data_IF_878917711000
#
_entry.id   IF_878917711000
#
_cell.length_a   1.000
_cell.length_b   1.000
_cell.length_c   1.000
_cell.angle_alpha   90.00
_cell.angle_beta   90.00
_cell.angle_gamma   90.00
#
_symmetry.space_group_name_H-M   'P 1'
#
loop_
_entity.id
_entity.type
_entity.pdbx_description
1 polymer ?
#
# COMPACT_ATOMS: atom_id res chain seq x y z
N UNK A 1 -2.31 -0.84 -41.89
CA UNK A 1 -1.41 -0.88 -40.33
C UNK A 1 -1.14 0.09 -39.86
N UNK A 2 -1.58 0.63 -38.86
CA UNK A 2 -0.90 1.38 -37.92
C UNK A 2 -0.31 0.41 -36.56
N UNK A 3 0.81 0.60 -36.62
CA UNK A 3 0.71 -0.54 -35.42
C UNK A 3 1.38 0.28 -33.67
N UNK A 4 0.63 0.89 -33.52
CA UNK A 4 -0.03 2.30 -32.44
C UNK A 4 -0.90 2.14 -31.84
N UNK A 5 -1.64 1.37 -31.57
CA UNK A 5 -2.86 0.92 -31.31
C UNK A 5 -3.21 -0.37 -29.95
N UNK A 6 -2.71 -0.22 -29.11
CA UNK A 6 -2.61 -1.09 -28.11
C UNK A 6 -2.09 -0.96 -26.88
N UNK A 7 -2.00 0.40 -26.72
CA UNK A 7 -1.81 0.91 -25.08
C UNK A 7 -1.99 2.49 -25.36
N UNK A 8 -3.22 2.62 -25.28
CA UNK A 8 -3.87 4.00 -25.23
C UNK A 8 -4.25 4.46 -23.81
N UNK A 9 -2.87 5.06 -22.81
CA UNK A 9 -3.06 5.59 -22.13
C UNK A 9 -3.93 6.54 -22.16
N UNK A 10 -4.91 6.66 -20.87
CA UNK A 10 -6.22 8.38 -20.77
C UNK A 10 -4.95 9.13 -20.60
N UNK A 11 -5.81 9.85 -21.59
CA UNK A 11 -4.41 11.59 -21.65
C UNK A 11 -5.14 11.98 -21.14
N UNK A 12 -4.67 12.70 -19.56
CA UNK A 12 -5.37 13.53 -18.64
C UNK A 12 -5.38 14.87 -19.28
N UNK A 13 -5.93 15.02 -19.11
CA UNK A 13 -6.37 16.84 -19.28
C UNK A 13 -7.27 17.95 -18.48
N UNK A 14 -6.90 18.87 -18.64
CA UNK A 14 -7.92 19.57 -17.26
C UNK A 14 -9.44 19.90 -17.83
N UNK A 15 -9.57 19.48 -19.77
CA UNK A 15 -11.11 19.11 -19.48
C UNK A 15 -11.45 17.78 -19.06
N UNK A 16 -10.71 16.71 -19.11
CA UNK A 16 -10.91 15.04 -18.89
C UNK A 16 -11.51 15.47 -17.21
N UNK A 17 -10.46 15.88 -16.25
CA UNK A 17 -10.29 16.11 -15.13
C UNK A 17 -11.82 17.11 -14.37
N UNK A 18 -12.30 18.13 -15.50
CA UNK A 18 -13.20 18.45 -15.70
C UNK A 18 -14.67 17.37 -15.92
N UNK A 19 -14.41 16.77 -16.71
CA UNK A 19 -15.93 16.00 -16.92
C UNK A 19 -15.99 14.53 -16.06
N UNK A 20 -14.61 14.51 -15.32
CA UNK A 20 -14.94 13.35 -15.02
C UNK A 20 -15.05 13.52 -13.06
N UNK A 21 -14.31 14.03 -12.58
CA UNK A 21 -14.47 14.83 -11.50
C UNK A 21 -15.11 16.19 -11.14
N UNK A 22 -15.74 16.85 -11.94
CA UNK A 22 -16.55 17.98 -11.45
C UNK A 22 -16.10 19.12 -11.40
N UNK A 23 -14.38 19.30 -11.66
CA UNK A 23 -13.76 20.17 -11.88
C UNK A 23 -14.11 21.40 -12.63
N UNK A 24 -13.75 23.12 -12.45
CA UNK A 24 -14.37 24.12 -13.82
C UNK A 24 -12.97 24.55 -13.90
N UNK A 25 -12.62 24.02 -15.11
CA UNK A 25 -11.16 24.78 -16.48
C UNK A 25 -11.46 26.37 -16.76
N UNK A 26 -10.19 27.12 -16.04
CA UNK A 26 -10.50 28.32 -16.34
C UNK A 26 -8.75 28.71 -17.07
N UNK A 27 -9.10 29.32 -18.13
CA UNK A 27 -9.57 29.84 -19.01
C UNK A 27 -10.73 28.61 -19.52
N UNK A 28 -11.49 28.32 -19.92
CA UNK A 28 -11.89 27.09 -21.02
C UNK A 28 -11.42 26.65 -21.87
N UNK A 29 -10.65 27.82 -22.47
CA UNK A 29 -9.78 27.32 -23.38
C UNK A 29 -8.87 26.30 -23.24
N UNK A 30 -8.34 25.92 -22.14
CA UNK A 30 -7.10 25.63 -21.51
C UNK A 30 -7.65 23.93 -21.34
N UNK A 31 -8.72 23.15 -21.48
CA UNK A 31 -9.27 21.94 -21.11
C UNK A 31 -8.46 20.99 -22.08
N UNK A 32 -7.54 21.30 -23.55
CA UNK A 32 -7.09 20.25 -23.57
C UNK A 32 -5.62 20.27 -23.14
N UNK A 33 -5.42 21.47 -22.21
CA UNK A 33 -3.95 21.29 -21.78
C UNK A 33 -3.52 19.97 -21.04
N UNK A 34 -2.38 19.23 -20.95
CA UNK A 34 -2.45 17.69 -20.61
C UNK A 34 -1.33 18.01 -19.32
N UNK A 35 -2.11 17.05 -18.56
CA UNK A 35 -0.60 16.95 -16.95
C UNK A 35 -0.41 15.94 -16.93
N UNK A 36 0.92 15.70 -16.33
CA UNK A 36 1.59 14.51 -16.76
C UNK A 36 2.35 13.85 -15.52
N UNK A 37 1.56 15.28 -14.39
CA UNK A 37 2.39 14.38 -13.02
C UNK A 37 1.74 15.99 -12.14
N UNK A 38 1.61 15.29 -10.81
CA UNK A 38 1.00 16.39 -9.70
C UNK A 38 2.14 17.15 -8.94
N UNK A 39 2.20 18.55 -8.23
CA UNK A 39 3.32 18.50 -7.10
C UNK A 39 2.58 19.14 -6.46
N UNK A 40 3.17 18.83 -4.85
CA UNK A 40 1.76 19.64 -3.93
C UNK A 40 3.13 20.67 -3.04
N UNK A 41 4.21 20.79 -3.52
CA UNK A 41 5.09 21.85 -3.06
C UNK A 41 5.62 22.34 -4.54
N UNK A 42 6.17 23.99 -4.53
CA UNK A 42 6.73 24.82 -5.54
C UNK A 42 7.86 24.25 -5.96
N UNK A 43 8.97 23.54 -4.96
CA UNK A 43 10.13 22.87 -5.17
C UNK A 43 10.07 21.67 -5.94
N UNK A 44 8.95 20.96 -5.95
CA UNK A 44 8.71 19.73 -6.56
C UNK A 44 7.67 19.80 -7.92
N UNK A 45 7.69 20.99 -8.52
CA UNK A 45 6.82 21.50 -9.55
C UNK A 45 8.01 21.34 -10.80
N UNK A 46 7.38 20.61 -11.87
CA UNK A 46 8.36 20.60 -12.96
C UNK A 46 6.98 20.94 -14.20
N UNK A 47 8.61 20.75 -15.26
CA UNK A 47 7.25 20.72 -16.77
C UNK A 47 6.50 20.08 -16.66
N UNK A 48 4.94 20.49 -17.18
CA UNK A 48 3.90 19.41 -17.23
C UNK A 48 2.75 19.15 -15.72
N UNK A 49 3.34 19.93 -14.71
CA UNK A 49 2.94 19.32 -13.59
C UNK A 49 1.26 20.23 -13.52
N UNK A 50 0.48 20.12 -12.87
CA UNK A 50 -0.34 20.50 -12.20
C UNK A 50 0.35 20.93 -10.98
N UNK A 51 -0.20 21.90 -10.49
CA UNK A 51 0.17 22.33 -9.07
C UNK A 51 -0.90 22.16 -8.12
N UNK A 52 -0.96 21.65 -7.24
CA UNK A 52 -2.23 21.23 -6.21
C UNK A 52 -1.62 21.81 -4.90
N UNK A 53 -1.84 23.07 -4.33
CA UNK A 53 -1.69 23.04 -2.81
C UNK A 53 -1.95 21.99 -1.78
N UNK A 54 -1.25 21.63 -1.14
CA UNK A 54 -1.43 20.71 0.25
C UNK A 54 -1.51 21.44 1.58
N UNK A 55 -1.72 23.36 1.73
CA UNK A 55 -1.99 23.84 2.39
C UNK A 55 -3.04 24.82 1.86
N UNK A 56 -3.43 25.91 2.58
CA UNK A 56 -4.28 26.92 2.32
C UNK A 56 -3.50 27.46 1.05
N UNK A 57 -4.45 27.82 -0.19
CA UNK A 57 -4.20 28.60 -0.99
C UNK A 57 -3.50 29.92 -1.02
N UNK A 58 -2.03 30.34 -1.73
CA UNK A 58 -1.45 31.73 -1.44
C UNK A 58 -1.42 32.11 -3.03
N UNK A 59 -1.63 33.39 -3.64
CA UNK A 59 -1.12 33.89 -4.72
C UNK A 59 0.45 33.73 -5.11
N UNK A 60 1.66 34.07 -4.17
CA UNK A 60 2.92 33.68 -4.05
C UNK A 60 3.35 32.41 -4.44
N UNK A 61 2.62 31.77 -4.35
CA UNK A 61 2.47 30.22 -4.43
C UNK A 61 2.59 29.74 -5.66
N UNK A 62 1.10 30.49 -6.08
CA UNK A 62 0.51 29.96 -7.35
C UNK A 62 1.46 30.82 -8.43
N UNK A 63 2.11 32.10 -7.95
CA UNK A 63 3.02 32.93 -9.06
C UNK A 63 4.27 31.75 -9.04
N UNK A 64 5.21 31.43 -8.26
CA UNK A 64 6.44 30.93 -8.18
C UNK A 64 6.00 29.25 -8.18
N UNK A 65 4.92 28.93 -8.50
CA UNK A 65 4.63 27.84 -9.64
C UNK A 65 4.06 27.87 -10.85
N UNK A 66 3.66 28.82 -11.64
CA UNK A 66 3.88 29.03 -12.62
C UNK A 66 5.37 29.55 -13.17
N UNK A 67 5.88 30.16 -12.55
CA UNK A 67 7.61 30.56 -12.57
C UNK A 67 8.60 29.25 -12.61
N UNK A 68 8.21 28.27 -11.85
CA UNK A 68 8.70 26.94 -12.09
C UNK A 68 8.23 26.33 -12.71
N UNK A 69 7.21 26.58 -14.18
CA UNK A 69 7.19 25.83 -14.96
C UNK A 69 5.54 24.95 -15.07
N UNK A 70 4.61 25.23 -13.89
CA UNK A 70 3.73 24.38 -13.69
C UNK A 70 2.74 24.84 -14.74
N UNK A 71 1.80 23.69 -14.99
CA UNK A 71 0.87 24.04 -16.72
C UNK A 71 -0.18 24.32 -16.37
N UNK A 72 -1.18 24.46 -14.83
CA UNK A 72 -2.01 24.15 -14.31
C UNK A 72 -1.62 24.61 -12.95
N UNK A 73 -2.95 24.90 -11.91
CA UNK A 73 -2.65 25.06 -10.53
C UNK A 73 -4.27 24.88 -9.93
N UNK A 74 -4.55 24.18 -9.35
CA UNK A 74 -5.75 23.65 -8.34
C UNK A 74 -6.09 24.98 -7.49
N UNK A 75 -7.09 25.13 -7.51
CA UNK A 75 -7.62 26.22 -6.64
C UNK A 75 -8.95 26.20 -5.80
N UNK A 76 -9.69 26.82 -4.56
CA UNK A 76 -10.65 26.26 -3.92
C UNK A 76 -11.24 27.58 -4.74
N UNK A 77 -13.06 27.16 -4.80
CA UNK A 77 -13.51 27.97 -5.53
C UNK A 77 -13.74 29.90 -5.15
N UNK A 78 -13.47 29.80 -3.51
CA UNK A 78 -13.35 30.90 -2.99
C UNK A 78 -12.25 31.45 -3.33
N UNK A 79 -11.17 31.07 -3.77
CA UNK A 79 -9.64 31.62 -4.18
C UNK A 79 -9.90 31.91 -5.56
N UNK A 80 -10.85 31.77 -6.54
CA UNK A 80 -10.75 31.52 -7.75
C UNK A 80 -10.39 33.24 -8.58
N UNK A 81 -11.06 34.23 -7.83
CA UNK A 81 -11.17 35.84 -8.50
C UNK A 81 -10.06 36.59 -8.32
N UNK A 82 -8.87 35.64 -7.25
CA UNK A 82 -7.53 36.01 -6.98
C UNK A 82 -6.47 35.55 -7.50
N UNK A 83 -6.60 34.18 -7.98
CA UNK A 83 -6.19 33.68 -8.62
C UNK A 83 -6.15 33.86 -9.93
N UNK A 84 -7.10 33.91 -10.76
CA UNK A 84 -7.17 34.59 -11.88
C UNK A 84 -6.03 35.33 -12.43
N UNK A 85 -5.63 36.25 -11.31
CA UNK A 85 -4.64 37.38 -11.73
C UNK A 85 -2.98 36.82 -11.80
N UNK A 86 -2.93 35.63 -11.78
CA UNK A 86 -1.90 35.20 -11.75
C UNK A 86 -1.23 34.47 -13.10
N UNK A 87 -2.30 34.41 -13.77
CA UNK A 87 -2.37 34.30 -15.51
C UNK A 87 -1.72 32.80 -16.22
N UNK A 88 -1.73 32.11 -15.02
CA UNK A 88 -1.59 30.52 -15.09
C UNK A 88 -2.90 29.76 -15.13
N UNK A 89 -3.36 28.72 -16.41
CA UNK A 89 -4.66 27.99 -16.14
C UNK A 89 -5.15 27.35 -14.55
N UNK A 90 -6.06 27.44 -13.95
CA UNK A 90 -6.91 26.88 -12.79
C UNK A 90 -7.92 25.76 -13.38
N UNK A 91 -7.59 24.85 -12.05
CA UNK A 91 -8.52 23.87 -11.94
C UNK A 91 -9.15 24.11 -10.68
N UNK A 92 -10.28 24.64 -11.24
CA UNK A 92 -11.04 24.91 -9.51
C UNK A 92 -11.94 23.69 -9.15
N UNK A 93 -11.60 23.63 -8.17
CA UNK A 93 -12.60 22.30 -7.04
C UNK A 93 -12.42 22.62 -5.40
N UNK A 94 -13.33 21.62 -4.90
CA UNK A 94 -13.17 21.34 -3.99
C UNK A 94 -12.06 20.98 -3.22
N UNK A 95 -11.60 21.22 -1.60
CA UNK A 95 -10.45 20.09 -1.74
C UNK A 95 -10.80 18.76 -1.25
N UNK A 96 -11.47 17.92 -1.77
CA UNK A 96 -12.01 16.52 -1.67
C UNK A 96 -11.11 15.68 -1.91
N UNK A 97 -10.22 14.65 -1.01
CA UNK A 97 -9.21 14.18 -1.00
C UNK A 97 -9.89 12.65 -1.97
N UNK A 98 -11.27 12.54 -1.94
CA UNK A 98 -11.47 11.39 -3.08
C UNK A 98 -11.25 11.53 -4.34
N UNK A 99 -11.61 12.66 -4.56
CA UNK A 99 -11.64 13.15 -6.28
C UNK A 99 -10.46 13.56 -6.20
N UNK A 100 -9.48 13.88 -5.40
CA UNK A 100 -7.84 13.94 -5.55
C UNK A 100 -7.13 12.85 -5.68
N UNK A 101 -7.61 11.86 -4.78
CA UNK A 101 -7.11 10.51 -5.02
C UNK A 101 -7.19 9.94 -6.87
N UNK A 102 -8.72 10.12 -7.25
CA UNK A 102 -8.71 9.49 -8.69
C UNK A 102 -8.41 10.43 -9.59
N UNK A 103 -7.93 11.94 -9.21
CA UNK A 103 -6.95 12.60 -10.24
C UNK A 103 -5.68 12.29 -10.35
N UNK A 104 -5.08 12.00 -9.00
CA UNK A 104 -4.06 11.35 -8.71
C UNK A 104 -3.41 9.95 -9.36
N UNK A 105 -4.28 9.22 -8.85
CA UNK A 105 -4.82 7.79 -9.66
C UNK A 105 -4.47 7.86 -11.56
N UNK A 106 -5.02 8.75 -12.07
CA UNK A 106 -5.59 8.50 -13.59
C UNK A 106 -3.69 9.24 -14.44
N UNK A 107 -3.51 10.02 -13.27
CA UNK A 107 -1.89 10.96 -13.69
C UNK A 107 -1.13 9.79 -13.39
N UNK A 108 -0.99 8.84 -12.59
CA UNK A 108 0.19 7.84 -12.48
C UNK A 108 -0.45 6.50 -13.07
N UNK A 109 -1.37 6.65 -14.20
CA UNK A 109 -1.80 5.48 -14.62
C UNK A 109 -2.47 3.85 -13.78
N UNK A 110 -2.91 4.31 -12.35
CA UNK A 110 -3.49 3.68 -11.77
C UNK A 110 -2.35 2.66 -11.34
N UNK A 111 -1.09 2.66 -10.53
CA UNK A 111 -0.28 2.02 -10.34
C UNK A 111 -0.53 0.52 -9.29
N UNK A 112 -1.04 1.01 -8.55
CA UNK A 112 -1.71 0.00 -7.28
C UNK A 112 -2.30 -1.51 -8.44
N UNK A 113 -3.01 -0.90 -9.40
CA UNK A 113 -3.76 -2.36 -10.16
C UNK A 113 -1.94 -2.90 -10.99
N UNK A 114 -0.87 -2.76 -11.01
CA UNK A 114 0.68 -3.19 -11.58
C UNK A 114 1.46 -3.67 -10.77
N UNK A 115 1.23 -3.84 -8.95
CA UNK A 115 1.89 -3.97 -7.98
C UNK A 115 1.40 -4.69 -6.84
N UNK A 116 1.88 -5.84 -6.27
CA UNK A 116 0.96 -6.34 -5.28
C UNK A 116 1.07 -5.10 -3.78
N UNK A 117 0.29 -4.43 -3.19
CA UNK A 117 0.47 -3.25 -2.02
C UNK A 117 -0.02 -4.22 -0.86
N UNK A 118 1.42 -4.35 -0.02
CA UNK A 118 1.06 -4.91 1.28
C UNK A 118 0.97 -3.65 2.14
N UNK A 119 0.68 -3.80 3.01
CA UNK A 119 0.20 -2.04 4.48
C UNK A 119 0.81 -3.25 5.84
N UNK A 120 1.54 -2.72 6.46
CA UNK A 120 1.42 -3.20 7.66
C UNK A 120 1.40 -2.11 8.93
N UNK A 121 0.36 -2.47 10.12
CA UNK A 121 -0.24 -1.75 10.99
C UNK A 121 -0.24 -1.87 12.29
N UNK A 122 0.07 -1.15 13.57
CA UNK A 122 0.54 -1.49 14.86
C UNK A 122 0.56 -1.16 15.58
N UNK A 123 0.47 -0.98 17.25
CA UNK A 123 0.00 -0.53 17.93
C UNK A 123 1.20 0.70 18.80
N UNK A 124 2.54 0.30 17.63
CA UNK A 124 3.88 0.87 17.75
C UNK A 124 4.92 1.02 16.74
N UNK A 125 5.44 2.34 16.63
CA UNK A 125 5.74 2.63 15.33
C UNK A 125 7.55 1.93 14.90
N UNK A 126 8.09 1.65 15.72
CA UNK A 126 9.25 0.75 15.90
C UNK A 126 9.03 -0.87 15.41
N UNK A 127 7.42 -1.28 16.09
CA UNK A 127 7.10 -2.30 15.58
C UNK A 127 6.72 -2.37 14.26
N UNK A 128 5.89 -1.46 13.90
CA UNK A 128 5.45 -1.31 12.16
C UNK A 128 6.49 -1.37 11.62
N UNK A 129 7.93 -0.71 11.70
CA UNK A 129 9.31 -0.68 10.78
C UNK A 129 10.12 -2.05 10.58
N UNK A 130 10.08 -2.85 11.69
CA UNK A 130 10.75 -3.52 11.99
C UNK A 130 9.71 -4.82 11.14
N UNK A 131 8.59 -5.04 11.45
CA UNK A 131 7.48 -5.80 10.16
C UNK A 131 7.68 -5.26 9.09
N UNK A 132 7.65 -4.21 8.62
CA UNK A 132 7.95 -3.99 7.03
C UNK A 132 9.17 -4.28 6.58
N UNK A 133 10.20 -4.02 7.23
CA UNK A 133 11.64 -4.85 6.66
C UNK A 133 11.46 -6.31 6.56
N UNK A 134 10.57 -7.16 8.02
CA UNK A 134 11.47 -8.20 7.78
C UNK A 134 10.25 -9.03 6.52
N UNK A 135 9.36 -8.34 6.39
CA UNK A 135 8.24 -8.64 4.78
C UNK A 135 9.06 -8.42 3.88
N UNK A 136 9.37 -7.24 3.83
CA UNK A 136 10.28 -6.90 2.26
C UNK A 136 11.43 -8.21 2.14
N UNK A 137 12.02 -8.30 3.31
CA UNK A 137 13.04 -9.45 3.59
C UNK A 137 12.30 -10.59 2.84
N UNK A 138 11.28 -10.78 3.56
CA UNK A 138 10.74 -12.26 3.35
C UNK A 138 10.12 -12.33 1.57
N UNK A 139 9.50 -11.61 1.38
CA UNK A 139 9.25 -11.36 -0.11
C UNK A 139 10.05 -11.30 -0.96
N UNK A 140 11.09 -11.26 -1.12
CA UNK A 140 12.69 -10.98 -1.74
C UNK A 140 13.19 -12.06 -1.54
N UNK A 141 13.30 -12.93 -0.95
CA UNK A 141 13.62 -14.51 0.03
C UNK A 141 12.79 -15.52 -1.10
N UNK A 142 11.35 -14.96 -1.29
CA UNK A 142 10.88 -15.86 -2.13
C UNK A 142 10.77 -15.34 -3.59
N UNK A 143 11.95 -14.56 -3.93
CA UNK A 143 11.96 -14.27 -5.29
C UNK A 143 11.01 -12.85 -6.21
N UNK A 144 11.02 -12.33 -5.10
CA UNK A 144 9.74 -10.83 -5.63
C UNK A 144 10.96 -9.98 -5.52
N UNK A 145 10.73 -8.81 -6.64
CA UNK A 145 11.15 -7.59 -6.71
C UNK A 145 10.17 -6.70 -5.67
N UNK A 146 10.74 -5.90 -4.97
CA UNK A 146 10.24 -5.41 -3.52
C UNK A 146 10.95 -3.85 -3.27
N UNK A 147 9.13 -2.97 -3.69
CA UNK A 147 10.06 -1.63 -3.08
C UNK A 147 9.10 -1.46 -1.37
N UNK A 148 9.89 -0.62 -0.80
CA UNK A 148 9.29 -0.05 0.87
C UNK A 148 8.89 1.17 0.92
N UNK A 149 7.67 1.53 1.23
CA UNK A 149 7.65 3.15 1.87
C UNK A 149 7.42 3.30 2.91
N UNK A 150 8.34 3.73 4.04
CA UNK A 150 8.67 3.87 5.34
C UNK A 150 9.45 5.40 5.81
N UNK A 151 8.51 6.28 6.41
CA UNK A 151 9.77 6.95 7.18
C UNK A 151 10.93 6.78 7.89
N UNK A 152 10.95 5.55 7.94
CA UNK A 152 12.52 4.96 8.61
C UNK A 152 13.54 4.83 7.81
N UNK A 153 12.99 4.41 6.57
CA UNK A 153 13.51 4.49 4.99
C UNK A 153 12.93 4.05 4.20
N UNK A 154 12.89 4.57 2.72
CA UNK A 154 12.20 3.95 1.56
C UNK A 154 13.54 3.39 0.27
N UNK A 155 12.69 2.20 -0.34
CA UNK A 155 13.74 1.84 -1.57
C UNK A 155 12.70 1.11 -2.73
N UNK A 156 12.63 2.07 -3.41
CA UNK A 156 12.31 0.97 -5.01
C UNK A 156 13.56 -0.05 -5.36
N UNK A 157 13.56 -1.70 -4.76
CA UNK A 157 14.82 -2.67 -4.92
C UNK A 157 15.78 -2.25 -4.29
N UNK A 158 16.99 -2.25 -4.76
CA UNK A 158 18.16 -1.89 -4.27
C UNK A 158 18.40 -0.32 -4.47
N UNK A 159 17.63 0.50 -4.91
CA UNK A 159 18.19 2.06 -5.12
C UNK A 159 17.18 2.60 -3.89
N UNK A 160 17.53 3.12 -3.07
CA UNK A 160 17.37 4.45 -1.67
C UNK A 160 16.56 5.33 -2.44
N UNK A 161 15.50 5.43 -1.72
CA UNK A 161 14.29 6.79 -2.10
C UNK A 161 14.23 7.82 -1.24
N UNK A 162 14.80 9.23 -1.42
CA UNK A 162 14.97 10.40 -0.90
C UNK A 162 13.27 11.30 -0.59
N UNK A 163 12.48 11.34 -0.09
CA UNK A 163 11.46 11.40 0.22
C UNK A 163 10.75 11.85 1.34
N UNK A 164 10.11 13.34 1.36
CA UNK A 164 9.83 14.21 2.51
C UNK A 164 7.81 13.27 3.30
N UNK A 165 8.34 12.71 4.25
CA UNK A 165 7.10 12.79 4.91
C UNK A 165 6.36 13.57 5.68
N UNK A 166 5.60 13.21 6.57
CA UNK A 166 4.72 12.24 6.12
C UNK A 166 4.15 12.55 4.44
N UNK A 167 3.96 11.66 3.94
CA UNK A 167 3.57 11.50 2.39
C UNK A 167 2.17 11.65 2.28
N UNK A 168 1.52 12.56 1.47
CA UNK A 168 0.38 12.97 1.24
C UNK A 168 -0.24 11.76 -0.50
N UNK A 169 -1.26 11.98 -0.39
CA UNK A 169 -1.94 11.41 -1.84
C UNK A 169 -1.31 11.49 -3.27
N UNK A 170 -0.64 12.37 -3.29
CA UNK A 170 0.36 12.80 -4.84
C UNK A 170 1.39 12.19 -4.07
N UNK A 171 2.21 12.01 -3.40
CA UNK A 171 3.50 11.61 -3.36
C UNK A 171 3.68 9.81 -3.13
N UNK A 172 2.31 9.06 -2.45
CA UNK A 172 1.91 7.75 -2.82
C UNK A 172 1.78 7.42 -3.91
N UNK A 173 1.01 7.93 -4.98
CA UNK A 173 0.75 7.57 -6.12
C UNK A 173 1.66 7.58 -7.05
N UNK A 174 2.65 8.80 -6.92
CA UNK A 174 3.56 9.13 -7.77
C UNK A 174 5.03 7.85 -7.47
N UNK A 175 4.94 7.58 -5.89
CA UNK A 175 6.04 6.55 -5.60
C UNK A 175 5.53 5.21 -5.85
N UNK A 176 4.52 4.35 -5.98
CA UNK A 176 3.90 3.36 -6.40
C UNK A 176 4.35 3.05 -7.74
N UNK A 177 4.04 4.52 -8.67
CA UNK A 177 4.06 4.52 -10.48
C UNK A 177 5.96 4.63 -10.31
N UNK A 178 7.02 5.22 -9.73
CA UNK A 178 8.43 4.75 -10.05
C UNK A 178 8.49 3.53 -9.49
N UNK A 179 7.88 2.81 -8.29
CA UNK A 179 8.58 1.72 -8.12
C UNK A 179 7.71 0.83 -9.07
N UNK A 180 6.63 0.99 -9.96
CA UNK A 180 6.07 -0.59 -11.31
C UNK A 180 6.89 0.05 -12.05
N UNK A 181 7.56 1.55 -12.42
CA UNK A 181 8.26 1.52 -13.58
C UNK A 181 9.81 0.95 -13.58
N UNK A 182 10.18 0.91 -11.93
CA UNK A 182 11.23 0.34 -11.59
C UNK A 182 11.26 -1.29 -11.58
N UNK A 183 10.27 -1.86 -11.99
CA UNK A 183 9.72 -3.33 -11.76
C UNK A 183 10.00 -4.05 -10.49
N UNK A 184 9.34 -3.38 -9.54
CA UNK A 184 9.01 -3.77 -8.54
C UNK A 184 7.69 -4.67 -8.81
N UNK A 185 7.25 -5.96 -7.82
CA UNK A 185 6.05 -6.70 -8.06
C UNK A 185 5.25 -6.71 -6.66
N UNK A 186 5.63 -6.09 -5.40
CA UNK A 186 5.34 -5.51 -4.35
C UNK A 186 5.72 -4.43 -3.75
N UNK A 187 4.98 -3.70 -3.24
CA UNK A 187 5.26 -2.55 -2.38
C UNK A 187 5.14 -2.81 -0.94
N UNK A 188 5.54 -2.35 0.43
CA UNK A 188 5.42 -2.89 1.11
C UNK A 188 5.01 -1.25 2.15
N UNK A 189 4.06 -1.05 2.31
CA UNK A 189 3.73 0.46 3.00
C UNK A 189 3.90 0.29 4.82
N UNK A 190 4.56 1.10 5.51
CA UNK A 190 4.20 1.38 6.89
C UNK A 190 2.80 1.71 7.15
N UNK A 191 1.67 1.60 7.97
CA UNK A 191 0.70 2.56 8.37
C UNK A 191 0.49 3.45 9.52
N UNK A 192 1.65 3.93 9.35
CA UNK A 192 1.75 5.45 10.97
C UNK A 192 1.51 6.36 10.10
N UNK A 193 1.72 7.41 11.24
CA UNK A 193 1.44 9.16 10.80
C UNK A 193 2.92 9.93 11.14
N UNK A 194 3.77 9.23 11.02
CA UNK A 194 4.97 9.39 10.58
C UNK A 194 5.65 9.31 9.48
N UNK A 195 4.76 8.41 8.51
CA UNK A 195 4.47 7.55 7.19
C UNK A 195 3.53 8.69 6.26
N UNK A 196 2.42 8.03 6.62
CA UNK A 196 1.83 8.94 5.85
C UNK A 196 0.73 10.00 6.65
N UNK A 197 0.48 10.36 5.82
CA UNK A 197 -0.43 11.71 5.93
C UNK A 197 -2.14 11.33 6.04
N UNK A 198 -2.80 11.99 6.62
CA UNK A 198 -4.64 11.35 6.69
C UNK A 198 -4.82 11.56 5.21
N UNK A 199 -5.79 10.45 4.82
CA UNK A 199 -6.27 10.29 3.27
C UNK A 199 -4.91 9.79 2.69
N UNK A 200 -3.90 9.51 2.64
CA UNK A 200 -2.64 9.18 1.80
C UNK A 200 -2.60 8.20 0.90
N UNK A 201 -3.24 7.12 1.10
CA UNK A 201 -3.84 6.02 0.51
C UNK A 201 -4.84 6.28 -0.37
N UNK A 202 -5.56 7.10 -1.25
CA UNK A 202 -6.57 7.29 -1.54
C UNK A 202 -6.49 6.96 -3.35
N UNK A 203 -7.55 5.77 -3.41
CA UNK A 203 -6.99 5.72 -4.56
C UNK A 203 -6.43 4.63 -4.37
N UNK A 204 -5.79 4.00 -3.99
CA UNK A 204 -4.80 2.82 -3.45
C UNK A 204 -5.32 1.37 -3.48
N UNK A 205 -5.03 0.67 -4.14
CA UNK A 205 -5.55 -0.57 -3.77
C UNK A 205 -4.87 -1.53 -2.59
N UNK A 206 -5.42 -1.62 -1.43
CA UNK A 206 -4.42 -2.14 -0.74
C UNK A 206 -4.74 -3.94 -0.48
N UNK A 207 -3.81 -4.71 -1.09
CA UNK A 207 -4.25 -6.35 -1.07
C UNK A 207 -3.74 -7.35 -0.04
N UNK A 208 -3.08 -7.02 0.96
CA UNK A 208 -2.87 -7.17 2.22
C UNK A 208 -2.68 -6.77 3.22
N UNK A 209 -3.40 -6.12 4.25
CA UNK A 209 -3.07 -5.55 5.48
C UNK A 209 -2.67 -6.42 6.70
N UNK A 210 -1.61 -6.11 6.76
CA UNK A 210 -1.10 -7.15 8.31
C UNK A 210 -1.33 -6.38 9.39
N UNK A 211 -1.77 -6.42 10.73
CA UNK A 211 -2.10 -5.94 11.81
C UNK A 211 -1.29 -6.76 12.76
N UNK A 212 -0.14 -6.12 13.79
CA UNK A 212 0.31 -6.15 14.63
C UNK A 212 0.06 -5.35 16.23
N UNK A 213 -1.25 -6.11 16.93
CA UNK A 213 -2.01 -5.31 17.56
C UNK A 213 -1.80 -6.35 19.02
N UNK A 214 -1.51 -6.12 20.13
CA UNK A 214 -1.33 -6.63 21.55
C UNK A 214 -2.83 -6.79 22.04
N UNK A 215 -4.13 -6.92 21.05
CA UNK A 215 -5.40 -6.82 21.44
C UNK A 215 -6.33 -7.34 19.88
N UNK A 216 -5.85 -8.57 19.74
CA UNK A 216 -6.41 -8.91 18.82
C UNK A 216 -8.24 -9.60 18.67
N UNK A 217 -8.44 -9.57 19.92
CA UNK A 217 -9.90 -9.99 20.34
C UNK A 217 -10.78 -8.92 19.53
N UNK A 218 -10.69 -7.40 19.26
CA UNK A 218 -11.69 -6.40 18.58
C UNK A 218 -11.65 -6.13 17.64
N UNK A 219 -10.79 -6.86 16.49
CA UNK A 219 -10.72 -7.17 15.18
C UNK A 219 -11.57 -7.89 14.44
N UNK A 220 -11.76 -9.04 15.28
CA UNK A 220 -12.35 -10.25 14.94
C UNK A 220 -14.06 -9.97 14.15
N UNK A 221 -14.29 -9.65 15.15
CA UNK A 221 -15.94 -8.88 14.58
C UNK A 221 -16.24 -7.96 13.48
N UNK A 222 -14.90 -7.70 12.88
CA UNK A 222 -15.50 -6.19 11.80
C UNK A 222 -15.45 -7.29 10.52
N UNK A 223 -14.51 -8.64 10.80
CA UNK A 223 -14.57 -9.11 8.93
C UNK A 223 -15.53 -10.07 8.46
N UNK A 224 -16.39 -10.51 8.90
CA UNK A 224 -17.50 -11.07 8.84
C UNK A 224 -19.02 -10.28 7.82
N UNK A 225 -18.70 -9.01 8.48
CA UNK A 225 -19.95 -8.07 8.12
C UNK A 225 -19.79 -7.77 6.77
N UNK A 226 -18.35 -7.92 5.77
CA UNK A 226 -18.05 -7.23 4.59
C UNK A 226 -18.09 -8.22 3.37
N UNK A 227 -18.55 -9.64 3.74
CA UNK A 227 -18.25 -10.45 2.75
C UNK A 227 -19.96 -10.52 2.14
N UNK A 228 -20.68 -9.83 2.39
CA UNK A 228 -22.04 -9.84 2.09
C UNK A 228 -23.05 -8.87 1.38
N UNK A 229 -21.83 -7.68 1.09
CA UNK A 229 -22.32 -6.39 0.77
C UNK A 229 -21.54 -5.86 -0.78
N UNK A 230 -21.37 -6.30 -1.93
CA UNK A 230 -20.92 -5.91 -2.71
C UNK A 230 -21.76 -5.60 -4.03
N UNK A 231 -23.09 -4.67 -3.61
CA UNK A 231 -23.96 -4.10 -4.03
C UNK A 231 -23.84 -2.96 -4.21
N UNK A 232 -22.32 -1.92 -5.17
CA UNK A 232 -22.43 -0.87 -4.93
C UNK A 232 -23.34 -0.69 -6.25
N UNK A 233 -24.29 0.17 -5.77
CA UNK A 233 -25.56 0.49 -7.48
C UNK A 233 -24.56 1.63 -7.41
N UNK A 234 -24.19 1.92 -9.18
CA UNK A 234 -23.53 3.33 -9.83
C UNK A 234 -24.96 4.02 -10.17
N UNK A 235 -24.46 5.22 -9.56
CA UNK A 235 -26.16 6.13 -9.94
C UNK A 235 -26.15 6.80 -11.51
N UNK A 236 -25.77 6.58 -12.50
CA UNK A 236 -25.66 6.92 -13.88
C UNK A 236 -25.81 6.09 -14.86
N UNK A 237 -26.45 4.63 -14.18
CA UNK A 237 -26.63 3.35 -15.76
C UNK A 237 -27.82 3.68 -16.06
N UNK A 238 -28.33 5.32 -16.60
CA UNK A 238 -29.48 5.75 -16.93
C UNK A 238 -29.72 5.31 -18.46
N UNK A 239 -30.19 4.25 -18.58
CA UNK A 239 -30.62 3.61 -20.09
C UNK A 239 -32.14 3.07 -20.00
N UNK A 240 -32.99 3.62 -20.93
CA UNK A 240 -34.00 3.44 -20.60
C UNK A 240 -34.51 1.88 -20.88
N UNK A 241 -35.04 0.97 -19.97
CA UNK A 241 -36.06 0.20 -20.05
C UNK A 241 -37.77 0.18 -20.86
N UNK A 242 -37.33 0.00 -22.21
CA UNK A 242 -39.24 0.02 -22.83
C UNK A 242 -39.57 -1.36 -22.07
N UNK A 243 -40.75 -1.51 -21.94
CA UNK A 243 -41.65 -2.67 -21.64
C UNK A 243 -41.55 -3.37 -22.77
N UNK A 244 -41.37 -4.71 -22.35
CA UNK A 244 -42.41 -5.54 -23.70
C UNK A 244 -42.97 -7.06 -22.58
N UNK A 245 -44.24 -7.43 -22.52
CA UNK A 245 -44.85 -7.95 -22.40
C UNK A 245 -45.71 -8.85 -23.44
N UNK A 246 -45.72 -9.91 -23.66
CA UNK A 246 -46.03 -10.93 -25.04
C UNK A 246 -47.36 -10.28 -25.66
N UNK A 247 -47.33 -10.16 -27.10
CA UNK A 247 -48.40 -11.68 -27.90
C UNK A 247 -48.68 -12.05 -29.34
N UNK A 248 -48.48 -12.99 -29.65
CA UNK A 248 -48.89 -13.58 -30.80
C UNK A 248 -48.55 -13.01 -31.99
N UNK A 249 -47.87 -14.08 -32.63
CA UNK A 249 -48.03 -14.35 -34.35
C UNK A 249 -47.86 -14.09 -35.82
N UNK A 250 -47.39 -15.19 -36.33
CA UNK A 250 -47.35 -15.64 -37.67
C UNK A 250 -46.25 -14.54 -39.05
N UNK A 251 -46.54 -15.72 -39.71
CA UNK A 251 -45.32 -15.89 -41.25
C UNK A 251 -43.77 -15.58 -41.18
N UNK A 252 -43.43 -16.50 -41.63
CA UNK A 252 -42.03 -16.91 -42.99
C UNK A 252 -41.81 -15.42 -43.94
N UNK A 253 -40.60 -15.72 -44.06
CA UNK A 253 -40.07 -16.82 -44.82
C UNK A 253 -38.74 -16.77 -44.90
N UNK A 254 -37.93 -17.80 -45.43
CA UNK A 254 -36.49 -18.31 -46.22
C UNK A 254 -35.73 -17.01 -45.59
N UNK A 255 -33.81 -17.16 -45.40
CA UNK A 255 -33.19 -17.82 -45.89
C UNK A 255 -31.83 -18.81 -45.30
N UNK A 256 -31.68 -19.49 -46.15
CA UNK A 256 -30.31 -20.50 -45.59
C UNK A 256 -29.01 -19.34 -46.01
N UNK A 257 -27.98 -19.44 -45.16
CA UNK A 257 -26.60 -20.19 -45.67
C UNK A 257 -25.62 -21.13 -44.85
N UNK A 258 -25.45 -22.29 -44.85
CA UNK A 258 -24.51 -22.88 -43.70
C UNK A 258 -22.94 -22.02 -44.41
N UNK A 259 -21.86 -22.21 -43.82
CA UNK A 259 -20.53 -22.37 -44.41
C UNK A 259 -19.72 -22.61 -43.10
N UNK A 260 -19.70 -23.75 -42.67
CA UNK A 260 -18.31 -24.53 -41.61
C UNK A 260 -17.13 -24.78 -42.67
N UNK A 261 -15.76 -24.72 -42.14
CA UNK A 261 -14.83 -25.01 -42.70
C UNK A 261 -13.55 -25.63 -41.48
N UNK A 262 -12.79 -26.10 -41.39
CA UNK A 262 -11.87 -26.81 -41.04
C UNK A 262 -10.71 -25.83 -40.26
N UNK A 263 -10.50 -26.73 -38.94
CA UNK A 263 -9.52 -27.19 -38.33
C UNK A 263 -7.83 -27.30 -38.96
N UNK A 264 -6.96 -26.28 -39.02
CA UNK A 264 -5.42 -26.78 -39.20
C UNK A 264 -4.81 -26.61 -37.81
N UNK A 265 -4.08 -27.78 -37.26
CA UNK A 265 -3.05 -27.93 -36.60
C UNK A 265 -2.26 -27.12 -37.03
N UNK A 266 -0.98 -26.67 -36.03
CA UNK A 266 0.77 -26.54 -36.83
C UNK A 266 1.07 -26.75 -35.77
N UNK A 267 2.53 -27.86 -35.08
CA UNK A 267 2.92 -28.38 -34.47
C UNK A 267 4.24 -27.28 -34.73
N UNK A 268 5.54 -27.16 -33.80
CA UNK A 268 6.65 -25.93 -34.26
C UNK A 268 7.66 -27.00 -33.24
N UNK A 269 8.52 -27.77 -33.27
CA UNK A 269 9.07 -28.60 -32.24
C UNK A 269 10.31 -26.93 -32.80
N UNK A 270 11.10 -26.82 -32.18
CA UNK A 270 12.51 -25.90 -32.31
C UNK A 270 13.47 -26.15 -31.28
N UNK A 271 13.93 -27.24 -30.61
CA UNK A 271 15.26 -27.43 -30.04
C UNK A 271 16.48 -26.55 -30.30
N UNK A 272 16.92 -25.87 -29.99
CA UNK A 272 18.02 -25.29 -29.53
C UNK A 272 18.92 -25.00 -28.48
N UNK A 273 19.89 -25.52 -28.09
CA UNK A 273 20.89 -25.24 -26.80
C UNK A 273 22.13 -24.75 -27.23
N UNK A 274 22.63 -23.85 -26.23
CA UNK A 274 24.47 -23.62 -26.75
C UNK A 274 24.41 -22.66 -25.67
N UNK A 275 25.18 -22.98 -24.07
CA UNK A 275 26.21 -22.33 -23.51
C UNK A 275 27.30 -21.43 -24.06
N UNK A 276 27.41 -19.87 -23.34
CA UNK A 276 28.95 -19.92 -23.73
C UNK A 276 29.11 -19.23 -21.72
N UNK A 277 29.97 -20.22 -21.29
CA UNK A 277 30.74 -19.41 -19.62
C UNK A 277 31.69 -18.66 -19.95
N UNK A 278 31.81 -17.80 -19.14
CA UNK A 278 33.26 -17.00 -19.03
C UNK A 278 33.48 -16.44 -17.74
N UNK A 279 34.30 -17.68 -16.75
CA UNK A 279 35.25 -16.96 -15.90
C UNK A 279 36.42 -16.24 -16.25
N UNK A 280 36.53 -15.51 -15.57
CA UNK A 280 37.95 -14.63 -15.52
C UNK A 280 38.34 -14.15 -13.49
N UNK A 281 39.72 -14.57 -13.02
CA UNK A 281 39.61 -14.53 -11.95
C UNK A 281 40.77 -13.57 -11.68
N UNK A 282 40.49 -12.88 -10.58
CA UNK A 282 42.01 -12.56 -9.69
C UNK A 282 43.22 -11.97 -10.16
N UNK A 283 43.19 -10.28 -9.66
CA UNK A 283 44.48 -9.89 -9.50
C UNK A 283 44.25 -8.86 -8.61
N UNK A 284 45.44 -9.16 -7.45
CA UNK A 284 45.55 -8.42 -5.96
C UNK A 284 46.75 -7.35 -6.16
N UNK A 285 46.32 -6.76 -4.92
CA UNK A 285 47.32 -5.62 -4.94
C UNK A 285 47.15 -5.67 -3.09
N UNK A 286 48.69 -5.71 -2.22
CA UNK A 286 48.63 -5.51 -1.22
C UNK A 286 48.68 -3.83 -0.45
N UNK A 287 48.42 -3.72 0.75
CA UNK A 287 48.94 -2.59 1.26
C UNK A 287 48.36 -2.08 2.90
N UNK A 288 49.58 -3.51 3.55
CA UNK A 288 50.09 -2.84 5.21
C UNK A 288 49.18 -1.74 5.56
N UNK A 289 48.94 -1.90 6.69
CA UNK A 289 49.47 -2.20 8.33
C UNK A 289 49.51 -1.37 9.24
N UNK A 290 49.17 -1.11 10.35
CA UNK A 290 49.27 -0.48 11.25
C UNK A 290 48.04 -0.29 12.38
N UNK A 291 47.91 -0.12 13.87
CA UNK A 291 48.19 -1.40 14.76
C UNK A 291 48.03 -0.80 15.75
N UNK A 292 47.19 -1.15 17.47
CA UNK A 292 47.16 -0.61 18.29
C UNK A 292 46.01 0.29 18.79
N UNK A 293 45.56 0.43 19.60
CA UNK A 293 45.67 0.01 20.88
C UNK A 293 44.09 -0.50 21.60
N UNK A 294 44.58 -1.63 23.13
CA UNK A 294 43.47 -1.85 23.92
C UNK A 294 43.85 -0.86 24.72
N UNK A 295 42.26 -0.80 25.75
CA UNK A 295 42.37 -0.13 27.12
C UNK A 295 41.46 -0.48 27.98
N UNK A 296 41.45 -1.73 28.53
CA UNK A 296 40.46 -1.92 29.61
C UNK A 296 40.20 -0.76 30.59
N UNK A 297 39.19 -0.81 31.45
CA UNK A 297 38.76 -0.21 32.53
C UNK A 297 37.84 -0.73 33.60
N UNK A 298 37.89 -1.60 34.41
CA UNK A 298 37.16 -2.12 35.33
C UNK A 298 36.90 -1.12 36.34
N UNK A 299 35.78 -0.86 36.93
CA UNK A 299 35.42 -0.50 38.37
C UNK A 299 33.95 -0.58 39.16
N UNK A 300 34.07 -1.91 39.44
CA UNK A 300 33.43 -1.93 40.86
C UNK A 300 32.21 -1.49 41.41
N UNK A 301 30.94 -2.55 41.70
CA UNK A 301 30.30 -2.94 42.62
C UNK A 301 30.20 -1.68 44.00
N UNK A 302 29.09 -1.20 43.94
CA UNK A 302 28.59 -1.41 45.19
C UNK A 302 26.63 -2.05 45.24
N UNK A 303 26.35 -2.84 46.78
CA UNK A 303 25.43 -3.69 46.68
C UNK A 303 24.27 -3.45 47.58
N UNK A 304 23.26 -3.42 47.51
CA UNK A 304 22.10 -3.09 48.96
C UNK A 304 21.22 -4.79 49.07
N UNK A 305 21.31 -5.55 49.53
CA UNK A 305 20.38 -6.38 50.38
C UNK A 305 19.02 -5.83 50.89
N UNK A 306 17.88 -5.86 51.09
CA UNK A 306 17.61 -7.30 51.65
C UNK A 306 15.90 -6.71 51.82
N UNK A 307 14.64 -7.73 51.62
CA UNK A 307 15.07 -9.62 51.79
C UNK A 307 13.92 -10.36 51.20
N UNK A 308 13.90 -11.65 51.61
CA UNK A 308 13.20 -12.46 51.31
C UNK A 308 11.91 -12.69 52.40
N UNK A 309 10.78 -12.98 52.11
CA UNK A 309 9.94 -14.19 53.08
C UNK A 309 9.20 -14.92 52.22
N UNK A 310 8.75 -16.01 52.68
CA UNK A 310 7.92 -17.77 52.38
C UNK A 310 7.12 -17.62 53.12
N UNK A 311 6.42 -18.43 52.76
CA UNK A 311 5.17 -19.19 53.19
C UNK A 311 4.12 -19.87 52.41
N UNK A 312 4.54 -21.00 52.56
CA UNK A 312 3.21 -22.31 52.21
C UNK A 312 2.40 -22.34 52.77
N UNK A 313 0.62 -22.48 52.36
CA UNK A 313 -0.23 -23.33 52.86
C UNK A 313 -1.53 -23.62 52.04
N UNK A 314 -1.70 -24.68 51.60
CA UNK A 314 -2.68 -25.52 50.90
C UNK A 314 -4.32 -25.01 51.12
N UNK A 315 -5.40 -25.17 50.19
CA UNK A 315 -6.68 -26.03 50.66
C UNK A 315 -7.78 -25.95 51.12
N UNK A 316 -8.65 -25.03 50.57
CA UNK A 316 -10.04 -25.81 50.81
C UNK A 316 -11.26 -25.18 49.91
N UNK A 317 -11.98 -26.15 48.88
CA UNK A 317 -12.96 -26.09 48.37
C UNK A 317 -14.21 -25.33 49.16
N UNK A 318 -14.84 -24.39 48.26
CA UNK A 318 -16.46 -25.05 48.23
C UNK A 318 -17.01 -24.03 47.94
N UNK A 319 -18.17 -23.89 47.36
CA UNK A 319 -19.75 -23.18 46.74
C UNK A 319 -19.67 -22.34 46.12
N UNK A 320 -20.47 -22.71 44.90
CA UNK A 320 -21.09 -21.96 44.27
C UNK A 320 -22.24 -20.93 44.80
N UNK A 321 -22.03 -19.59 44.32
CA UNK A 321 -23.30 -18.89 44.80
C UNK A 321 -23.19 -17.36 43.90
N UNK A 322 -24.32 -18.22 43.22
CA UNK A 322 -24.95 -16.69 42.09
C UNK A 322 -25.46 -15.87 43.24
N UNK A 323 -24.96 -14.62 43.28
CA UNK A 323 -25.77 -13.47 43.58
C UNK A 323 -25.65 -12.60 42.65
N UNK A 324 -26.33 -11.64 42.03
CA UNK A 324 -26.33 -10.55 40.88
C UNK A 324 -25.61 -9.33 42.03
N UNK A 325 -24.24 -8.91 41.83
CA UNK A 325 -23.69 -7.20 41.87
C UNK A 325 -23.88 -6.78 40.43
N UNK A 326 -24.16 -5.52 40.78
CA UNK A 326 -23.48 -4.33 39.66
C UNK A 326 -22.12 -4.31 39.68
N UNK A 327 -21.49 -4.97 37.60
CA UNK A 327 -20.52 -4.27 37.68
C UNK A 327 -20.33 -3.30 37.17
N UNK A 328 -19.64 -2.03 38.42
CA UNK A 328 -19.56 -1.13 38.17
C UNK A 328 -17.73 -1.11 37.12
N UNK A 329 -18.17 -0.39 36.35
CA UNK A 329 -17.16 -0.32 34.91
C UNK A 329 -16.25 0.35 35.38
N UNK A 330 -15.06 -0.40 35.90
CA UNK A 330 -13.95 -0.07 36.35
C UNK A 330 -13.17 1.29 35.78
N UNK A 331 -13.41 2.95 35.94
CA UNK A 331 -13.14 3.71 35.51
C UNK A 331 -11.29 3.90 35.12
N UNK A 332 -10.78 3.65 35.43
CA UNK A 332 -9.19 3.54 34.74
C UNK A 332 -8.95 2.49 34.43
N UNK A 333 -9.53 1.23 33.85
CA UNK A 333 -9.70 0.73 32.72
C UNK A 333 -9.89 0.79 31.52
N UNK A 334 -11.37 1.97 31.71
CA UNK A 334 -11.35 2.65 30.41
C UNK A 334 -10.65 3.92 30.37
N UNK A 335 -9.94 4.88 30.75
CA UNK A 335 -9.01 5.36 30.67
C UNK A 335 -7.47 4.41 30.13
N UNK A 336 -7.02 3.31 30.48
CA UNK A 336 -6.20 2.35 29.78
C UNK A 336 -6.58 1.60 28.72
N UNK A 337 -7.94 1.80 27.88
CA UNK A 337 -7.87 1.07 26.37
C UNK A 337 -8.01 1.94 25.40
N UNK A 338 -6.27 1.79 24.93
CA UNK A 338 -6.28 1.72 23.97
C UNK A 338 -6.64 1.22 22.78
N UNK A 339 -7.27 2.93 21.70
CA UNK A 339 -7.82 2.36 20.56
C UNK A 339 -7.53 1.16 20.10
N UNK A 340 -8.44 0.25 19.81
CA UNK A 340 -8.42 -1.37 19.06
C UNK A 340 -8.20 -0.66 17.27
N UNK A 341 -7.37 -1.03 16.49
CA UNK A 341 -6.84 -1.00 15.34
C UNK A 341 -8.13 -1.51 14.44
N UNK A 342 -9.29 -0.75 14.15
CA UNK A 342 -10.23 -0.98 13.14
C UNK A 342 -9.21 -1.39 11.88
N UNK A 343 -9.72 -2.38 10.85
CA UNK A 343 -9.61 -2.30 9.26
C UNK A 343 -9.95 -0.87 8.98
N UNK A 344 -11.77 -1.21 9.06
CA UNK A 344 -11.98 0.02 9.10
C UNK A 344 -11.52 1.29 9.81
N UNK A 345 -11.06 1.30 10.59
CA UNK A 345 -10.44 2.99 11.36
C UNK A 345 -9.55 3.29 10.38
N UNK A 346 -8.29 1.89 10.06
CA UNK A 346 -7.48 2.67 9.32
C UNK A 346 -7.52 2.58 7.89
N UNK A 347 -8.98 2.33 6.96
CA UNK A 347 -9.29 2.67 5.97
C UNK A 347 -10.12 4.52 6.02
N UNK A 348 -10.50 4.87 7.29
CA UNK A 348 -11.44 6.11 7.53
C UNK A 348 -9.87 6.86 7.39
N UNK A 349 -8.41 6.58 8.27
CA UNK A 349 -7.96 7.22 8.52
C UNK A 349 -6.83 7.62 7.23
N UNK A 350 -6.41 6.66 6.11
CA UNK A 350 -5.52 6.55 4.97
C UNK A 350 -6.33 6.55 3.50
N UNK A 351 -7.86 6.39 3.95
CA UNK A 351 -8.36 6.61 2.70
C UNK A 351 -7.97 5.01 1.32
N UNK A 352 -7.65 3.91 1.69
CA UNK A 352 -6.97 2.90 0.49
C UNK A 352 -8.53 1.98 0.53
N UNK A 353 -8.49 1.90 -1.27
CA UNK A 353 -9.35 0.60 -1.34
C UNK A 353 -9.50 -0.77 -1.22
N UNK A 354 -10.20 -1.34 -0.24
CA UNK A 354 -10.39 -2.81 -0.63
C UNK A 354 -11.53 -3.66 -1.09
N UNK A 355 -10.62 -4.19 -2.15
CA UNK A 355 -11.37 -4.98 -2.97
C UNK A 355 -11.69 -6.43 -2.73
N UNK A 356 -12.83 -6.89 -3.56
CA UNK A 356 -13.00 -8.72 -2.57
C UNK A 356 -11.78 -9.81 -2.37
N UNK A 357 -10.66 -9.19 -3.29
CA UNK A 357 -9.28 -10.23 -2.56
C UNK A 357 -8.22 -9.41 -1.87
N UNK A 358 -8.90 -8.65 -1.31
CA UNK A 358 -7.92 -7.63 -0.29
C UNK A 358 -8.28 -8.33 1.57
N UNK A 359 -7.23 -8.59 1.75
CA UNK A 359 -6.81 -9.69 3.16
C UNK A 359 -5.97 -8.90 4.44
N UNK A 360 -7.19 -8.90 5.38
CA UNK A 360 -6.78 -8.20 6.89
C UNK A 360 -6.26 -9.50 7.28
N UNK A 361 -5.27 -9.82 7.98
CA UNK A 361 -4.66 -10.39 8.39
C UNK A 361 -3.78 -10.76 10.31
N UNK A 362 -3.59 -10.71 10.53
CA UNK A 362 -2.87 -11.34 11.98
C UNK A 362 -1.93 -12.48 12.14
N UNK A 363 -1.38 -12.64 12.79
CA UNK A 363 -0.35 -13.50 13.28
C UNK A 363 -1.51 -14.82 13.61
N UNK A 364 -1.40 -16.09 13.03
CA UNK A 364 -2.27 -17.77 13.17
C UNK A 364 -1.47 -18.63 13.51
N UNK A 365 -2.00 -19.40 14.61
CA UNK A 365 -1.43 -20.74 14.64
C UNK A 365 -0.41 -21.73 13.49
N UNK A 366 -0.96 -21.68 12.54
CA UNK A 366 -0.02 -21.95 10.71
C UNK A 366 1.06 -21.29 11.17
N UNK A 367 0.89 -19.60 10.61
CA UNK A 367 2.02 -18.59 10.50
C UNK A 367 3.30 -18.87 11.51
N UNK A 368 2.74 -19.16 13.13
CA UNK A 368 3.60 -19.37 14.09
C UNK A 368 4.38 -20.58 13.80
N UNK A 369 4.15 -22.03 13.72
CA UNK A 369 4.24 -23.31 13.32
C UNK A 369 5.18 -23.18 11.99
N UNK A 370 5.13 -22.57 11.25
CA UNK A 370 6.07 -22.28 9.70
C UNK A 370 7.66 -21.37 10.64
N UNK A 371 7.14 -20.32 11.45
CA UNK A 371 7.98 -19.21 12.02
C UNK A 371 8.85 -20.08 12.83
N UNK A 372 8.39 -20.94 13.27
CA UNK A 372 9.57 -21.52 14.40
C UNK A 372 10.09 -22.56 13.66
N UNK A 373 9.96 -23.25 12.41
CA UNK A 373 10.90 -23.47 11.17
C UNK A 373 12.23 -23.07 11.06
N UNK A 374 11.82 -21.22 11.23
CA UNK A 374 13.28 -20.88 11.01
C UNK A 374 14.05 -20.73 12.55
N UNK A 375 15.34 -21.04 12.17
CA UNK A 375 16.20 -21.21 13.20
C UNK A 375 16.13 -20.72 14.74
N UNK A 376 16.32 -21.02 15.75
CA UNK A 376 16.46 -20.22 17.40
C UNK A 376 17.22 -19.43 17.42
N UNK A 377 18.02 -19.17 16.10
CA UNK A 377 18.83 -17.79 16.80
C UNK A 377 18.46 -16.21 16.74
N UNK A 378 17.25 -16.01 15.90
CA UNK A 378 16.22 -14.98 16.72
C UNK A 378 15.69 -14.65 18.00
N UNK A 379 15.74 -13.68 18.61
CA UNK A 379 14.63 -13.37 20.02
C UNK A 379 13.29 -12.92 19.63
N UNK A 380 12.23 -13.32 20.59
CA UNK A 380 11.09 -13.61 20.21
C UNK A 380 10.43 -12.90 19.63
N UNK A 381 10.97 -11.47 19.57
CA UNK A 381 10.29 -10.11 18.69
C UNK A 381 10.96 -10.89 16.77
N UNK A 382 11.73 -11.44 16.44
CA UNK A 382 12.48 -11.72 15.14
C UNK A 382 11.31 -13.13 14.96
N UNK A 383 10.63 -13.90 15.54
CA UNK A 383 10.03 -14.87 15.62
C UNK A 383 8.25 -14.48 15.56
N UNK A 384 8.49 -13.40 16.38
CA UNK A 384 6.80 -12.51 16.35
C UNK A 384 6.97 -11.43 14.99
N UNK A 385 7.86 -10.94 14.32
CA UNK A 385 8.12 -10.11 12.85
C UNK A 385 8.10 -11.35 11.69
N UNK A 386 8.68 -12.53 11.84
CA UNK A 386 8.15 -13.42 10.57
C UNK A 386 7.19 -14.06 10.66
N UNK A 387 6.35 -14.19 11.55
CA UNK A 387 5.22 -15.00 11.83
C UNK A 387 4.10 -14.32 11.31
N UNK A 388 4.07 -12.43 11.45
CA UNK A 388 3.26 -11.88 10.26
C UNK A 388 3.37 -11.94 8.94
N UNK A 389 4.88 -11.91 8.68
CA UNK A 389 5.33 -11.76 7.64
C UNK A 389 4.45 -13.37 6.27
N UNK A 390 4.86 -14.29 7.28
CA UNK A 390 4.20 -15.73 6.41
C UNK A 390 2.78 -15.56 6.93
N UNK A 391 2.00 -15.00 7.34
CA UNK A 391 0.61 -14.90 7.49
C UNK A 391 0.33 -14.23 6.40
N UNK A 392 0.67 -12.85 5.85
CA UNK A 392 0.40 -12.04 4.87
C UNK A 392 1.08 -12.82 3.87
N UNK A 393 1.74 -13.29 3.89
CA UNK A 393 2.49 -14.32 2.73
C UNK A 393 1.51 -15.52 1.86
N UNK A 394 0.80 -16.23 3.18
CA UNK A 394 -0.17 -16.84 3.10
C UNK A 394 -1.28 -16.58 2.35
N UNK A 395 -1.87 -14.99 2.75
CA UNK A 395 -2.93 -14.51 2.56
C UNK A 395 -3.32 -14.30 1.05
N UNK A 396 -1.39 -13.40 0.67
CA UNK A 396 -1.53 -13.28 -0.79
C UNK A 396 -1.26 -14.72 -1.73
N UNK A 397 -1.97 -16.07 -1.48
CA UNK A 397 -2.06 -16.82 -2.21
C UNK A 397 -0.50 -18.13 -1.94
N UNK A 398 0.84 -17.47 -1.20
CA UNK A 398 1.83 -18.46 -1.53
C UNK A 398 1.52 -19.65 -1.26
N UNK A 399 1.87 -20.78 -1.76
CA UNK A 399 1.76 -21.91 -1.29
C UNK A 399 2.84 -22.36 0.26
N UNK A 400 2.23 -22.83 1.12
CA UNK A 400 3.33 -23.40 2.43
C UNK A 400 4.53 -24.37 2.13
N UNK A 401 4.43 -25.10 0.89
CA UNK A 401 5.48 -25.78 0.31
C UNK A 401 6.80 -24.51 0.12
N UNK A 402 6.54 -23.65 -0.73
CA UNK A 402 7.42 -22.50 -0.67
C UNK A 402 8.02 -21.57 0.49
N UNK A 403 7.05 -21.36 0.61
CA UNK A 403 7.65 -20.89 2.36
C UNK A 403 8.49 -22.02 3.06
N UNK A 404 8.26 -23.01 2.79
CA UNK A 404 9.03 -24.06 3.98
C UNK A 404 10.57 -23.95 3.31
N UNK A 405 10.61 -24.30 1.51
CA UNK A 405 11.66 -24.21 1.21
C UNK A 405 12.64 -23.01 1.02
N UNK A 406 12.16 -21.51 0.86
CA UNK A 406 12.56 -20.10 1.52
C UNK A 406 13.12 -20.12 2.63
N UNK A 407 12.58 -20.77 3.50
CA UNK A 407 13.06 -20.88 4.80
C UNK A 407 14.41 -21.24 5.12
N UNK A 408 13.99 -22.69 4.65
CA UNK A 408 15.41 -23.68 4.49
C UNK A 408 16.74 -22.80 3.53
N UNK A 409 16.39 -22.37 2.78
CA UNK A 409 17.17 -21.69 1.53
C UNK A 409 17.79 -20.49 2.35
N UNK A 410 16.97 -19.89 3.14
CA UNK A 410 17.74 -19.26 3.94
C UNK A 410 18.72 -19.20 5.57
N UNK A 411 18.63 -20.72 5.43
CA UNK A 411 19.21 -21.03 6.39
C UNK A 411 20.39 -21.84 5.70
N UNK A 412 20.74 -21.95 4.83
CA UNK A 412 21.71 -22.26 3.81
C UNK A 412 22.89 -21.33 3.13
N UNK A 413 21.85 -20.54 3.47
CA UNK A 413 22.97 -18.71 2.87
C UNK A 413 23.56 -18.17 4.28
N UNK A 414 23.56 -18.65 5.51
CA UNK A 414 24.22 -17.97 6.30
C UNK A 414 25.47 -18.88 6.97
#
# INVERSE_FOLDING_TARGET
MNAVDEFSRTRVTLGFAAEQYGFEVIPSFASGVTITSLACDVRSVKPGCLFVPSSRVDKRQLEAARDAGAYAAMVPPEFRSEAMSVGIPLLVSSNNPITLGKLACDVNCDPSSFIATFAVAGDSDDEIYANVIRLADFLHMLGNPVGIISAAGSSSLQRELDLEYPMGIIDIQHNLSVCVEDGAAAVVIALNSATLSKDALQSVNVDVLGVESNNALAMAGSLDLYASDSSYSDPYSNTSKFDSHANHASHADDNADNHSYNKKKYDSDTTLNQNSKSQQKVESLNSDSESHSESDSVSDISSYRTSANKSDKHYENSFIKNQNDDSAIDEESMKSARPVISFYTLQQRYGFVSHERSYCVMRSRESDELAALADQIGGKDVHKHLSLSIAMVLAAGVRRGTIKSALRVSHELK
#
